data_IF_292625359664
#
_entry.id   IF_292625359664
#
_cell.length_a   1.000
_cell.length_b   1.000
_cell.length_c   1.000
_cell.angle_alpha   90.00
_cell.angle_beta   90.00
_cell.angle_gamma   90.00
#
_symmetry.space_group_name_H-M   'P 1'
#
loop_
_entity.id
_entity.type
_entity.pdbx_description
1 polymer ?
#
# COMPACT_ATOMS: atom_id res chain seq x y z
N UNK A 1 -8.69 12.08 -7.48
CA UNK A 1 -7.30 12.80 -8.08
C UNK A 1 -6.40 11.87 -6.81
N UNK A 2 -6.06 11.13 -6.63
CA UNK A 2 -4.79 10.15 -5.93
C UNK A 2 -3.31 9.86 -5.99
N UNK A 3 -3.37 10.77 -7.37
CA UNK A 3 -1.58 10.92 -7.76
C UNK A 3 -0.69 11.79 -7.38
N UNK A 4 -1.11 13.17 -6.55
CA UNK A 4 -0.12 14.02 -6.14
C UNK A 4 0.33 14.23 -4.75
N UNK A 5 -0.34 13.28 -3.85
CA UNK A 5 0.24 13.56 -2.88
C UNK A 5 1.10 12.80 -1.92
N UNK A 6 1.79 11.44 -3.08
CA UNK A 6 3.14 10.75 -2.80
C UNK A 6 3.94 11.40 -3.70
N UNK A 7 3.84 12.07 -4.64
CA UNK A 7 4.81 12.99 -5.62
C UNK A 7 5.67 14.03 -4.76
N UNK A 8 6.53 13.49 -3.53
CA UNK A 8 7.26 14.24 -2.12
C UNK A 8 8.89 14.47 -3.25
N UNK A 9 8.95 15.82 -3.64
CA UNK A 9 9.88 16.25 -4.71
C UNK A 9 11.11 16.03 -3.73
N UNK A 10 12.51 15.60 -4.11
CA UNK A 10 13.52 15.44 -3.71
C UNK A 10 14.22 15.40 -1.95
N UNK A 11 13.19 14.60 -1.15
CA UNK A 11 13.52 13.93 -0.03
C UNK A 11 14.32 13.13 0.30
N UNK A 12 15.19 12.82 1.23
CA UNK A 12 16.01 10.88 1.26
C UNK A 12 14.52 10.36 1.94
N UNK A 13 14.23 9.77 0.78
CA UNK A 13 13.32 8.51 0.73
C UNK A 13 13.48 7.72 1.84
N UNK A 14 13.81 8.01 3.51
CA UNK A 14 13.75 6.98 3.95
C UNK A 14 12.29 6.37 4.29
N UNK A 15 12.34 4.49 4.01
CA UNK A 15 10.80 4.23 4.11
C UNK A 15 10.39 3.64 5.35
N UNK A 16 9.52 4.89 5.79
CA UNK A 16 8.75 4.77 6.90
C UNK A 16 7.91 3.56 7.16
N UNK A 17 8.93 2.50 7.67
CA UNK A 17 8.05 1.26 8.02
C UNK A 17 7.21 1.44 9.21
N UNK A 18 6.07 1.33 8.94
CA UNK A 18 4.63 1.78 9.62
C UNK A 18 4.91 0.22 10.57
N UNK A 19 4.59 0.34 11.65
CA UNK A 19 4.32 -1.60 12.56
C UNK A 19 3.08 -2.03 12.01
N UNK A 20 3.45 -2.97 11.29
CA UNK A 20 1.67 -4.00 11.33
C UNK A 20 1.22 -4.20 12.61
N UNK A 21 0.27 -4.44 13.05
CA UNK A 21 -0.14 -4.72 14.29
C UNK A 21 -0.38 -6.16 14.03
N UNK A 22 -0.01 -6.73 15.17
CA UNK A 22 0.35 -8.60 15.06
C UNK A 22 -1.22 -8.94 15.79
N UNK A 23 -2.24 -8.89 15.84
CA UNK A 23 -3.52 -8.98 16.41
C UNK A 23 -4.53 -8.72 15.23
N UNK A 24 -5.39 -9.49 14.57
CA UNK A 24 -6.37 -9.25 13.70
C UNK A 24 -7.70 -8.73 14.68
N UNK A 25 -8.12 -8.07 14.14
CA UNK A 25 -9.55 -7.05 14.96
C UNK A 25 -10.35 -8.34 14.74
N UNK A 26 -11.54 -9.31 15.72
CA UNK A 26 -12.26 -9.76 15.25
C UNK A 26 -13.26 -9.70 14.58
N UNK A 27 -13.80 -8.37 14.46
CA UNK A 27 -14.93 -7.79 13.50
C UNK A 27 -13.89 -7.50 12.04
N UNK A 28 -12.91 -7.71 11.98
CA UNK A 28 -12.28 -7.91 10.69
C UNK A 28 -11.16 -8.60 10.37
N UNK A 29 -11.50 -9.54 10.24
CA UNK A 29 -10.66 -10.83 10.31
C UNK A 29 -10.10 -10.81 9.01
N UNK A 30 -10.48 -10.93 7.63
CA UNK A 30 -9.69 -10.82 6.95
C UNK A 30 -8.70 -9.46 6.22
N UNK A 31 -7.33 -10.12 5.53
CA UNK A 31 -6.34 -9.11 5.70
C UNK A 31 -6.63 -8.78 4.16
N UNK A 32 -6.30 -7.86 3.69
CA UNK A 32 -5.27 -7.15 1.95
C UNK A 32 -4.84 -6.26 2.65
N UNK A 33 -3.67 -6.27 0.75
CA UNK A 33 -2.73 -5.40 0.53
C UNK A 33 -3.01 -4.77 -1.08
N UNK A 34 -2.93 -3.13 -0.77
CA UNK A 34 -2.99 -2.48 -1.71
C UNK A 34 -2.21 -2.59 -2.52
N UNK A 35 -1.17 -2.92 -3.63
CA UNK A 35 -0.06 -2.68 -4.18
C UNK A 35 -0.38 -1.41 -5.50
N UNK A 36 0.92 -0.61 -5.53
CA UNK A 36 0.83 -0.08 -6.71
C UNK A 36 2.56 0.19 -6.93
N UNK A 37 2.57 0.39 -7.85
CA UNK A 37 4.18 0.10 -9.01
C UNK A 37 4.01 0.92 -9.49
N UNK A 38 5.34 1.83 -9.56
CA UNK A 38 5.82 2.65 -10.66
C UNK A 38 6.93 2.18 -11.50
N UNK A 39 6.05 1.66 -13.04
CA UNK A 39 7.73 1.51 -14.05
C UNK A 39 7.82 2.30 -15.26
N UNK A 40 9.26 2.26 -15.48
CA UNK A 40 9.52 2.64 -16.77
C UNK A 40 8.85 2.85 -17.96
N UNK A 41 7.90 1.64 -17.78
CA UNK A 41 7.09 0.94 -19.31
C UNK A 41 6.34 0.21 -18.69
N UNK A 42 5.16 -0.47 -19.75
CA UNK A 42 4.29 -1.32 -20.09
C UNK A 42 4.76 -2.96 -20.27
N UNK A 43 5.94 -2.81 -20.76
CA UNK A 43 6.45 -4.35 -21.26
C UNK A 43 7.03 -5.28 -19.82
N UNK A 44 6.55 -5.76 -19.23
CA UNK A 44 6.73 -6.74 -18.16
C UNK A 44 7.99 -7.45 -18.02
N UNK A 45 8.76 -7.55 -19.62
CA UNK A 45 9.56 -8.64 -19.44
C UNK A 45 10.87 -7.70 -19.86
N UNK A 46 10.71 -6.52 -19.93
CA UNK A 46 11.89 -5.52 -20.18
C UNK A 46 11.73 -4.27 -19.46
N UNK A 47 10.98 -3.81 -18.98
CA UNK A 47 10.46 -2.39 -18.30
C UNK A 47 10.81 -2.73 -16.60
N UNK A 48 11.12 -1.55 -16.06
CA UNK A 48 11.67 -2.34 -14.63
C UNK A 48 10.47 -1.31 -13.78
N UNK A 49 10.71 -2.08 -12.72
CA UNK A 49 9.54 -1.45 -11.45
C UNK A 49 10.74 -0.59 -11.12
N UNK A 50 10.22 0.92 -10.73
CA UNK A 50 11.45 2.15 -10.09
C UNK A 50 10.58 2.36 -8.32
N UNK A 51 9.18 2.01 -8.28
CA UNK A 51 8.84 2.19 -6.91
C UNK A 51 7.52 0.97 -6.87
N UNK A 52 7.85 1.17 -5.44
CA UNK A 52 6.41 -0.04 -4.70
C UNK A 52 5.67 0.90 -3.53
N UNK A 53 4.70 0.72 -3.55
CA UNK A 53 3.86 1.32 -2.60
C UNK A 53 3.21 0.52 -2.14
N UNK A 54 2.88 0.23 -0.89
CA UNK A 54 2.39 -0.85 -0.36
C UNK A 54 1.11 -0.55 1.21
N UNK A 55 -0.09 -0.87 1.04
CA UNK A 55 -0.71 -0.61 1.89
C UNK A 55 -1.51 -1.59 2.73
N UNK A 56 -1.39 -2.13 4.05
CA UNK A 56 -2.14 -3.63 4.97
C UNK A 56 -3.42 -3.02 5.27
N UNK A 57 -4.31 -3.87 5.45
CA UNK A 57 -5.63 -3.18 5.23
C UNK A 57 -6.63 -4.35 6.15
N UNK A 58 -7.12 -4.46 7.14
CA UNK A 58 -8.14 -5.15 7.67
C UNK A 58 -9.88 -5.11 7.11
N UNK A 59 -10.52 -5.76 6.80
CA UNK A 59 -11.84 -6.10 6.34
C UNK A 59 -12.91 -6.88 6.99
N UNK A 60 -14.13 -6.70 6.82
CA UNK A 60 -15.13 -8.01 7.17
C UNK A 60 -15.65 -8.51 5.95
N UNK A 61 -16.62 -9.58 5.70
CA UNK A 61 -16.90 -10.46 4.48
C UNK A 61 -17.78 -9.45 3.85
N UNK A 62 -18.12 -8.42 4.38
CA UNK A 62 -19.06 -7.51 3.33
C UNK A 62 -18.23 -6.37 2.80
N UNK A 63 -16.96 -7.03 3.05
CA UNK A 63 -15.63 -5.40 2.34
C UNK A 63 -15.58 -4.32 3.02
N UNK A 64 -16.04 -4.35 4.21
CA UNK A 64 -16.12 -2.86 5.22
C UNK A 64 -14.82 -2.87 5.48
N UNK A 65 -13.66 -2.17 5.28
CA UNK A 65 -12.66 -1.56 6.10
C UNK A 65 -12.38 -1.21 7.43
N UNK A 66 -11.60 -1.59 8.37
CA UNK A 66 -11.41 -0.93 9.48
C UNK A 66 -11.37 -0.18 9.72
N UNK A 67 -11.91 0.86 10.29
CA UNK A 67 -11.17 2.35 10.29
C UNK A 67 -10.18 2.57 10.63
N UNK A 68 -9.06 3.11 10.10
CA UNK A 68 -7.36 3.17 10.30
C UNK A 68 -7.27 3.33 12.09
N UNK A 69 -6.54 3.19 12.68
CA UNK A 69 -6.38 3.07 14.04
C UNK A 69 -7.67 3.36 15.25
#
# INVERSE_FOLDING_TARGET
MWCREFESANYPYEPELRTVTATARPRFPLTGVILDTETTGFNHRKDKIIEIGTVAFTFDELGNISPMF
#
